data_IF_196058946421
#
_entry.id   IF_196058946421
#
_cell.length_a   1.000
_cell.length_b   1.000
_cell.length_c   1.000
_cell.angle_alpha   90.00
_cell.angle_beta   90.00
_cell.angle_gamma   90.00
#
_symmetry.space_group_name_H-M   'P 1'
#
loop_
_entity.id
_entity.type
_entity.pdbx_description
1 polymer ?
#
# COMPACT_ATOMS: atom_id res chain seq x y z
N UNK A 1 16.33 -10.90 1.63
CA UNK A 1 15.21 -10.32 1.07
C UNK A 1 15.52 -11.28 -0.13
N UNK A 2 16.65 -11.12 -1.34
CA UNK A 2 16.78 -11.84 -2.43
C UNK A 2 16.36 -13.49 -2.74
N UNK A 3 16.51 -14.01 -1.48
CA UNK A 3 16.46 -15.58 -1.70
C UNK A 3 15.22 -15.91 -1.83
N UNK A 4 14.00 -14.84 -1.59
CA UNK A 4 12.77 -15.13 -1.59
C UNK A 4 11.95 -13.94 -2.48
N UNK A 5 12.46 -13.60 -3.35
CA UNK A 5 12.12 -12.96 -4.61
C UNK A 5 11.96 -13.91 -5.56
N UNK A 6 11.04 -14.11 -6.11
CA UNK A 6 10.75 -15.11 -6.85
C UNK A 6 10.20 -14.68 -8.78
N UNK A 7 10.43 -14.85 -9.64
CA UNK A 7 10.21 -14.68 -11.21
C UNK A 7 9.07 -15.72 -11.81
N UNK A 8 7.72 -15.91 -11.90
CA UNK A 8 6.68 -16.75 -12.64
C UNK A 8 6.04 -16.05 -13.13
N UNK A 9 5.99 -16.51 -15.01
CA UNK A 9 5.58 -16.01 -15.77
C UNK A 9 5.77 -14.30 -15.89
N UNK A 10 4.63 -13.58 -15.78
CA UNK A 10 4.45 -12.07 -15.94
C UNK A 10 4.54 -11.53 -14.19
N UNK A 11 4.90 -12.55 -13.28
CA UNK A 11 4.85 -12.20 -12.13
C UNK A 11 6.11 -12.48 -11.34
N UNK A 12 6.67 -10.46 -10.92
CA UNK A 12 7.68 -10.66 -10.09
C UNK A 12 7.34 -10.63 -8.54
N UNK A 13 7.77 -11.27 -7.30
CA UNK A 13 6.80 -11.18 -5.85
C UNK A 13 8.00 -11.55 -5.08
N UNK A 14 7.98 -11.01 -4.29
CA UNK A 14 8.43 -11.66 -2.11
C UNK A 14 7.54 -12.74 -2.41
N UNK A 15 8.02 -13.88 -1.80
CA UNK A 15 7.27 -14.61 -0.67
C UNK A 15 8.12 -15.78 0.00
N UNK A 16 6.92 -15.66 1.58
CA UNK A 16 7.84 -16.27 2.39
C UNK A 16 6.78 -16.89 3.72
N UNK A 17 7.02 -18.13 4.35
CA UNK A 17 6.09 -18.42 5.50
C UNK A 17 4.98 -19.63 4.47
N UNK A 18 4.17 -19.77 5.85
CA UNK A 18 3.17 -21.14 5.26
C UNK A 18 2.07 -20.55 5.77
N UNK A 19 0.79 -21.09 5.14
CA UNK A 19 -0.65 -20.79 5.84
C UNK A 19 -1.26 -19.55 5.32
N UNK A 20 -1.96 -18.95 5.90
CA UNK A 20 -3.57 -17.99 5.19
C UNK A 20 -2.12 -16.85 4.57
N UNK A 21 -2.90 -16.53 3.17
CA UNK A 21 -1.74 -15.72 2.60
C UNK A 21 -2.41 -14.06 2.91
N UNK A 22 -0.98 -13.73 3.44
CA UNK A 22 -0.95 -11.83 3.48
C UNK A 22 -0.62 -11.72 2.74
N UNK A 23 -1.11 -11.00 1.08
CA UNK A 23 -0.98 -10.06 0.26
C UNK A 23 -0.85 -8.78 0.21
N UNK A 24 0.64 -8.32 0.14
CA UNK A 24 0.99 -6.73 0.37
C UNK A 24 0.62 -6.11 -0.90
N UNK A 25 0.07 -4.75 -1.18
CA UNK A 25 0.66 -4.28 -2.07
C UNK A 25 0.92 -2.72 -1.69
N UNK A 26 2.34 -2.45 -2.31
CA UNK A 26 2.63 -1.30 -1.55
C UNK A 26 2.50 0.27 -2.26
N UNK A 27 3.03 1.06 -2.07
CA UNK A 27 2.31 2.71 -2.52
C UNK A 27 3.09 3.09 -3.73
N UNK A 28 2.90 3.94 -4.38
CA UNK A 28 3.13 4.66 -5.68
C UNK A 28 4.44 4.61 -5.83
N UNK A 29 5.78 5.28 -4.84
CA UNK A 29 6.59 5.51 -5.03
C UNK A 29 7.67 4.50 -4.14
N UNK A 30 6.71 3.45 -3.86
CA UNK A 30 7.18 2.35 -2.49
C UNK A 30 7.89 1.21 -3.13
N UNK A 31 8.31 0.32 -2.84
CA UNK A 31 9.10 -1.06 -2.96
C UNK A 31 8.95 -1.87 -2.58
N UNK A 32 8.93 -3.15 -2.46
CA UNK A 32 9.07 -4.65 -1.82
C UNK A 32 9.64 -4.51 0.40
N UNK A 33 10.75 -3.64 0.16
CA UNK A 33 11.54 -3.22 1.68
C UNK A 33 10.70 -2.18 2.76
N UNK A 34 9.62 -1.70 2.02
CA UNK A 34 8.72 -0.55 2.93
C UNK A 34 8.12 -1.50 3.98
N UNK A 35 7.69 -3.09 4.05
CA UNK A 35 7.29 -3.96 4.50
C UNK A 35 8.64 -4.87 5.31
N UNK A 36 9.59 -4.98 5.74
CA UNK A 36 10.28 -5.51 5.96
C UNK A 36 9.90 -6.08 7.23
N UNK A 37 9.34 -5.19 8.13
CA UNK A 37 8.41 -5.73 9.25
C UNK A 37 7.41 -6.78 9.19
N UNK A 38 6.94 -6.78 8.50
CA UNK A 38 5.88 -7.66 7.89
C UNK A 38 6.26 -8.88 7.69
N UNK A 39 7.38 -8.82 6.49
CA UNK A 39 8.35 -10.02 5.98
C UNK A 39 8.85 -10.83 7.00
N UNK A 40 8.91 -10.03 8.08
CA UNK A 40 9.88 -10.87 8.46
C UNK A 40 9.26 -11.38 9.87
N UNK A 41 8.03 -11.00 10.49
CA UNK A 41 6.72 -11.08 12.13
C UNK A 41 6.49 -11.99 11.01
N UNK A 42 5.52 -11.58 10.77
CA UNK A 42 3.85 -13.02 10.21
C UNK A 42 4.48 -14.04 9.82
N UNK A 43 5.56 -14.11 8.91
CA UNK A 43 5.82 -15.54 8.80
C UNK A 43 5.80 -16.77 10.02
N UNK A 44 6.69 -16.10 10.59
CA UNK A 44 6.71 -16.77 11.96
C UNK A 44 5.56 -17.47 12.89
N UNK A 45 4.35 -16.10 12.79
CA UNK A 45 3.51 -16.48 13.13
C UNK A 45 1.95 -17.15 12.37
N UNK A 46 2.50 -17.59 11.07
CA UNK A 46 1.55 -18.95 10.56
C UNK A 46 1.07 -18.54 9.41
N UNK A 47 1.86 -17.01 9.06
CA UNK A 47 0.93 -16.55 7.26
C UNK A 47 1.79 -16.67 6.35
N UNK A 48 1.57 -16.88 5.12
CA UNK A 48 2.09 -16.94 4.22
C UNK A 48 2.78 -15.03 3.86
N UNK A 49 3.59 -14.70 3.96
CA UNK A 49 3.67 -13.19 3.41
C UNK A 49 3.95 -13.35 1.97
N UNK A 50 3.49 -12.50 1.32
CA UNK A 50 3.37 -12.24 -0.26
C UNK A 50 3.48 -10.77 -0.48
N UNK A 51 4.41 -10.27 -1.77
CA UNK A 51 4.16 -8.93 -1.57
C UNK A 51 4.70 -9.04 -3.31
N UNK A 52 3.36 -9.09 -4.08
CA UNK A 52 3.80 -8.51 -5.94
C UNK A 52 4.51 -7.59 -5.72
N UNK A 53 5.26 -7.18 -6.92
CA UNK A 53 5.89 -5.80 -7.76
C UNK A 53 4.62 -5.56 -8.40
N UNK A 54 3.92 -4.42 -8.02
CA UNK A 54 3.06 -4.29 -9.12
C UNK A 54 3.47 -3.00 -9.90
N UNK A 55 3.40 -3.41 -11.36
CA UNK A 55 3.61 -2.74 -12.45
C UNK A 55 3.78 -1.34 -12.91
N UNK A 56 4.17 -0.45 -12.04
CA UNK A 56 3.74 0.82 -12.45
C UNK A 56 4.90 1.87 -13.07
N UNK A 57 5.49 0.91 -14.05
CA UNK A 57 6.42 1.41 -15.03
C UNK A 57 6.31 0.37 -15.96
N UNK A 58 5.37 -0.58 -16.01
CA UNK A 58 5.98 -1.35 -17.34
C UNK A 58 4.56 -2.22 -17.97
N UNK A 59 3.53 -1.27 -17.34
CA UNK A 59 2.51 -1.44 -18.01
C UNK A 59 2.20 -0.44 -19.31
N UNK A 60 1.66 -0.52 -20.36
CA UNK A 60 1.63 0.36 -21.48
C UNK A 60 0.64 1.67 -20.88
N UNK A 61 1.44 2.98 -20.83
CA UNK A 61 1.12 4.45 -20.38
C UNK A 61 -0.37 4.13 -20.58
N UNK A 62 -1.39 3.69 -21.75
CA UNK A 62 -2.78 3.83 -21.46
C UNK A 62 -3.34 3.25 -20.79
N UNK A 63 -2.74 1.99 -19.85
CA UNK A 63 -3.30 1.14 -19.46
C UNK A 63 -2.78 1.80 -18.06
N UNK A 64 -1.67 2.44 -17.61
CA UNK A 64 -0.85 2.80 -16.31
C UNK A 64 -2.40 3.70 -15.75
N UNK A 65 -3.23 2.93 -14.61
CA UNK A 65 -4.33 3.41 -14.05
C UNK A 65 -5.15 2.18 -12.86
N UNK A 66 -5.46 2.75 -12.01
CA UNK A 66 -5.63 2.11 -10.81
C UNK A 66 -6.65 0.53 -10.97
N UNK A 67 -7.64 0.87 -12.21
CA UNK A 67 -8.24 -0.80 -12.79
C UNK A 67 -7.56 -1.11 -12.90
N UNK A 68 -6.45 -1.15 -13.61
CA UNK A 68 -5.56 -2.14 -14.37
C UNK A 68 -4.54 -2.86 -13.17
N UNK A 69 -4.17 -2.25 -12.25
CA UNK A 69 -3.15 -2.61 -10.87
C UNK A 69 -3.87 -3.12 -10.20
N UNK A 70 -5.34 -3.19 -10.17
CA UNK A 70 -6.51 -3.75 -9.62
C UNK A 70 -6.58 -5.53 -10.24
N UNK A 71 -7.07 -5.59 -11.74
CA UNK A 71 -6.76 -6.43 -12.62
C UNK A 71 -5.61 -7.28 -12.46
N UNK A 72 -4.50 -6.76 -12.24
CA UNK A 72 -3.07 -7.33 -12.11
C UNK A 72 -3.03 -8.07 -10.85
N UNK A 73 -3.24 -7.58 -9.76
CA UNK A 73 -3.63 -7.95 -8.14
C UNK A 73 -4.61 -9.02 -8.54
N UNK A 74 -5.73 -9.33 -9.05
CA UNK A 74 -6.67 -10.57 -9.15
C UNK A 74 -5.84 -11.55 -9.69
N UNK A 75 -5.08 -11.40 -11.07
CA UNK A 75 -5.07 -12.08 -11.66
C UNK A 75 -3.38 -12.87 -11.30
N UNK A 76 -3.05 -12.01 -10.03
CA UNK A 76 -1.82 -12.67 -10.11
C UNK A 76 -2.39 -13.58 -8.33
N UNK A 77 -3.20 -13.24 -7.77
CA UNK A 77 -4.19 -14.10 -7.10
C UNK A 77 -4.66 -15.65 -7.16
N UNK A 78 -4.89 -15.37 -8.84
CA UNK A 78 -5.85 -16.60 -9.23
C UNK A 78 -4.09 -17.24 -9.77
N UNK A 79 -3.49 -16.87 -10.28
CA UNK A 79 -2.22 -17.59 -11.01
C UNK A 79 -1.65 -18.50 -10.03
N UNK A 80 -1.37 -18.01 -8.78
CA UNK A 80 -0.84 -18.29 -6.89
C UNK A 80 -1.83 -19.85 -6.33
N UNK A 81 -3.40 -19.62 -7.05
CA UNK A 81 -4.88 -20.68 -6.59
C UNK A 81 -4.54 -20.29 -5.33
N UNK A 82 -4.50 -19.11 -4.79
CA UNK A 82 -4.57 -19.09 -3.03
C UNK A 82 -5.74 -19.25 -2.33
N UNK A 83 -6.61 -19.06 -3.27
CA UNK A 83 -8.55 -19.10 -2.68
C UNK A 83 -8.50 -17.82 -2.30
N UNK A 84 -8.83 -17.57 -0.91
CA UNK A 84 -8.89 -16.48 0.02
C UNK A 84 -7.82 -15.77 0.58
N UNK A 85 -7.60 -14.64 0.36
CA UNK A 85 -6.17 -13.92 0.79
C UNK A 85 -6.61 -12.78 2.25
N UNK A 86 -5.81 -12.25 2.52
CA UNK A 86 -5.95 -10.98 3.30
C UNK A 86 -4.88 -9.96 2.33
N UNK A 87 -5.35 -8.99 2.22
CA UNK A 87 -4.62 -7.97 1.88
C UNK A 87 -4.30 -6.57 2.66
N UNK A 88 -3.71 -6.44 2.44
CA UNK A 88 -2.80 -5.56 3.31
C UNK A 88 -2.28 -4.01 2.25
N UNK A 89 -2.49 -2.72 2.14
CA UNK A 89 -2.29 -2.00 1.44
C UNK A 89 -1.93 -0.72 1.93
N UNK A 90 -1.11 -0.06 1.41
CA UNK A 90 -0.05 1.41 1.97
C UNK A 90 -0.45 2.27 0.73
N UNK A 91 -1.29 3.28 1.13
CA UNK A 91 -1.34 4.75 0.00
C UNK A 91 -2.08 4.06 -0.89
N UNK A 92 -1.48 4.17 -2.26
CA UNK A 92 -2.08 3.15 -3.64
C UNK A 92 -2.31 2.03 -3.49
N UNK A 93 -1.38 0.99 -2.72
CA UNK A 93 -1.71 -0.42 -2.15
C UNK A 93 -3.26 -0.37 -1.87
N UNK A 94 -3.32 0.43 -0.93
CA UNK A 94 -4.58 0.42 0.36
C UNK A 94 -5.45 0.95 -1.22
N UNK A 95 -5.85 1.55 -1.91
CA UNK A 95 -6.43 2.13 -2.74
C UNK A 95 -7.10 1.04 -3.51
N UNK A 96 -6.03 0.24 -3.98
CA UNK A 96 -5.92 -0.95 -4.80
C UNK A 96 -6.66 -2.20 -4.06
N UNK A 97 -6.38 -2.31 -3.15
CA UNK A 97 -7.17 -3.00 -1.98
C UNK A 97 -8.38 -2.64 -1.70
N UNK A 98 -8.71 -1.66 -1.88
CA UNK A 98 -10.11 -1.29 -1.67
C UNK A 98 -10.99 -2.16 -2.64
N UNK A 99 -10.42 -1.49 -3.56
CA UNK A 99 -10.96 -1.56 -5.19
C UNK A 99 -11.07 -3.35 -5.23
N UNK A 100 -10.21 -4.10 -5.01
CA UNK A 100 -9.83 -5.25 -5.13
C UNK A 100 -11.43 -6.02 -4.38
N UNK A 101 -10.99 -5.67 -3.09
CA UNK A 101 -12.35 -6.02 -2.39
C UNK A 101 -14.04 -5.74 -2.93
N UNK A 102 -13.88 -4.32 -3.38
CA UNK A 102 -15.14 -3.89 -3.95
C UNK A 102 -15.78 -5.09 -4.91
N UNK A 103 -14.74 -5.78 -5.60
CA UNK A 103 -14.85 -5.74 -7.17
C UNK A 103 -14.97 -7.58 -7.22
N UNK A 104 -14.27 -7.96 -5.92
CA UNK A 104 -13.42 -9.74 -6.04
C UNK A 104 -13.90 -9.41 -4.20
N UNK A 105 -15.18 -9.78 -3.82
CA UNK A 105 -15.11 -10.07 -2.04
C UNK A 105 -14.89 -11.00 -2.02
N UNK A 106 -15.60 -11.90 -2.68
CA UNK A 106 -15.33 -13.34 -2.82
C UNK A 106 -14.16 -14.01 -2.17
N UNK A 107 -12.73 -13.58 -2.42
CA UNK A 107 -11.29 -13.77 -3.04
C UNK A 107 -11.22 -13.17 -1.39
N UNK A 108 -11.25 -12.25 -0.86
CA UNK A 108 -10.78 -11.43 0.15
C UNK A 108 -11.88 -11.48 1.67
N UNK A 109 -10.46 -12.40 2.56
CA UNK A 109 -11.00 -12.62 4.19
C UNK A 109 -11.03 -11.24 4.95
N UNK A 110 -10.38 -10.49 4.77
CA UNK A 110 -10.01 -8.97 5.56
C UNK A 110 -9.28 -8.18 4.53
N UNK A 111 -9.58 -7.02 4.96
CA UNK A 111 -8.57 -6.09 4.75
C UNK A 111 -7.68 -4.97 5.37
N UNK A 112 -6.71 -4.38 4.91
CA UNK A 112 -6.53 -3.56 6.21
C UNK A 112 -5.21 -2.69 5.14
N UNK A 113 -5.61 -1.68 5.84
CA UNK A 113 -5.59 -0.22 4.98
C UNK A 113 -4.04 0.68 5.81
N UNK A 114 -3.67 1.34 5.46
CA UNK A 114 -2.34 2.70 6.13
C UNK A 114 -2.36 3.43 5.15
N UNK A 115 -2.82 4.60 5.51
CA UNK A 115 -1.98 6.04 5.10
C UNK A 115 -2.60 5.97 3.22
N UNK A 116 -3.97 4.91 3.29
CA UNK A 116 -4.58 4.70 2.08
C UNK A 116 -5.07 6.19 1.34
N UNK A 117 -5.13 6.09 0.12
CA UNK A 117 -5.76 7.09 -0.83
C UNK A 117 -7.10 6.01 -1.35
N UNK A 118 -7.56 6.72 -1.82
CA UNK A 118 -9.27 6.42 -2.56
C UNK A 118 -10.54 7.19 -2.09
N UNK A 119 -10.32 8.48 -1.40
CA UNK A 119 -11.14 9.29 -0.36
C UNK A 119 -10.40 10.79 -1.10
N UNK A 120 -9.82 11.11 -0.37
CA UNK A 120 -8.84 12.68 -0.79
C UNK A 120 -7.35 12.45 -0.26
N UNK A 121 -6.89 12.65 -0.87
CA UNK A 121 -5.28 13.38 -0.84
C UNK A 121 -4.61 14.73 -0.58
N UNK A 122 -4.25 15.30 0.10
CA UNK A 122 -3.57 16.54 0.12
C UNK A 122 -2.45 16.92 -0.73
N UNK A 123 -1.29 15.74 -0.71
CA UNK A 123 -0.22 15.86 -1.65
C UNK A 123 0.04 14.92 -2.83
N UNK A 124 -0.56 14.21 -3.26
CA UNK A 124 -0.96 13.23 -4.09
C UNK A 124 -1.34 13.97 -5.57
N UNK A 125 -0.35 13.99 -6.73
CA UNK A 125 -0.62 14.17 -7.72
C UNK A 125 0.08 15.98 -7.77
N UNK A 126 1.06 16.45 -6.74
CA UNK A 126 1.67 17.57 -7.16
C UNK A 126 2.75 16.90 -8.06
N UNK A 127 3.23 18.65 -8.98
CA UNK A 127 4.46 18.22 -10.20
C UNK A 127 5.48 18.39 -9.26
N UNK A 128 6.66 17.83 -9.75
CA UNK A 128 7.94 17.69 -8.96
C UNK A 128 8.63 19.19 -10.01
N UNK A 129 8.10 20.42 -9.89
CA UNK A 129 8.84 21.61 -10.28
C UNK A 129 10.09 21.72 -10.34
N UNK A 130 11.06 21.19 -9.51
CA UNK A 130 12.49 21.07 -9.14
C UNK A 130 13.16 20.06 -8.85
N UNK A 131 12.57 18.60 -10.12
CA UNK A 131 12.88 17.54 -10.04
C UNK A 131 14.42 17.27 -10.03
N UNK A 132 14.92 18.24 -10.50
CA UNK A 132 16.71 18.34 -10.98
C UNK A 132 17.54 18.60 -10.07
N UNK A 133 16.66 19.01 -8.70
CA UNK A 133 17.14 19.34 -7.30
C UNK A 133 17.31 18.18 -6.06
N UNK A 134 18.38 17.86 -6.06
CA UNK A 134 18.44 16.58 -5.31
C UNK A 134 17.85 17.30 -3.72
N UNK A 135 18.29 17.97 -3.08
CA UNK A 135 17.72 18.65 -2.01
C UNK A 135 16.02 18.88 -1.84
N UNK A 136 15.56 19.41 -2.58
CA UNK A 136 14.33 19.49 -2.71
C UNK A 136 13.86 17.86 -2.73
N UNK A 137 14.41 17.07 -3.54
CA UNK A 137 13.36 15.65 -3.88
C UNK A 137 13.76 15.06 -2.48
N UNK A 138 14.83 15.28 -1.71
CA UNK A 138 15.34 14.96 -0.48
C UNK A 138 14.47 15.46 0.88
N UNK A 139 13.92 16.33 0.51
CA UNK A 139 12.95 16.81 1.43
C UNK A 139 11.37 16.65 1.37
N UNK A 140 10.70 16.72 -0.17
CA UNK A 140 10.05 15.84 -0.34
C UNK A 140 9.74 14.14 0.42
N UNK A 141 10.48 13.36 -0.08
CA UNK A 141 10.92 11.97 0.64
C UNK A 141 10.57 12.13 1.84
N UNK A 142 11.04 13.17 2.32
CA UNK A 142 11.14 13.49 3.93
C UNK A 142 9.62 13.22 4.57
N UNK A 143 9.21 14.49 3.89
CA UNK A 143 8.31 15.17 4.40
C UNK A 143 6.88 14.10 4.27
N UNK A 144 7.30 12.77 3.84
CA UNK A 144 6.15 11.76 4.17
C UNK A 144 6.36 10.70 5.25
N UNK A 145 7.16 11.01 6.41
CA UNK A 145 7.13 11.03 7.43
C UNK A 145 7.28 12.09 8.70
N UNK A 146 6.88 11.02 9.93
CA UNK A 146 6.94 12.00 10.92
C UNK A 146 8.51 12.54 11.00
N UNK A 147 9.87 11.01 11.27
CA UNK A 147 11.08 11.38 11.69
C UNK A 147 11.36 11.17 10.19
N UNK A 148 12.19 12.30 9.71
CA UNK A 148 13.04 12.61 8.59
C UNK A 148 14.20 11.34 8.55
N UNK A 149 14.59 11.13 9.44
CA UNK A 149 15.71 10.36 9.43
C UNK A 149 15.14 8.44 8.85
N UNK A 150 13.79 8.15 8.71
CA UNK A 150 13.31 6.96 8.37
C UNK A 150 13.71 6.74 6.70
N UNK A 151 13.36 8.47 6.05
CA UNK A 151 13.99 8.80 4.80
C UNK A 151 15.45 8.34 4.65
N UNK A 152 15.90 6.86 4.60
CA UNK A 152 17.32 6.26 3.96
C UNK A 152 17.88 6.87 2.63
N UNK A 153 19.11 7.34 2.92
CA UNK A 153 19.65 7.56 1.75
C UNK A 153 19.24 6.81 0.48
N UNK A 154 19.03 5.41 0.41
CA UNK A 154 18.64 4.46 -0.63
C UNK A 154 17.43 4.87 -1.30
N UNK A 155 15.92 5.56 -0.27
CA UNK A 155 14.81 5.66 -0.37
C UNK A 155 14.51 7.09 -1.18
N UNK A 156 15.85 8.33 -0.70
CA UNK A 156 15.92 9.36 -1.38
C UNK A 156 16.53 9.41 -3.04
N UNK A 157 17.17 8.26 -3.17
CA UNK A 157 18.33 8.20 -4.47
C UNK A 157 17.02 7.39 -5.12
N UNK A 158 16.09 6.45 -4.56
CA UNK A 158 15.33 5.95 -5.62
C UNK A 158 14.54 6.89 -5.96
N UNK A 159 13.59 7.58 -5.52
CA UNK A 159 12.55 8.52 -5.61
C UNK A 159 13.60 9.70 -6.31
N UNK A 160 14.48 10.15 -6.52
CA UNK A 160 15.69 10.95 -7.32
C UNK A 160 15.15 10.61 -8.48
N UNK A 161 15.61 9.17 -8.77
CA UNK A 161 15.91 8.40 -9.69
C UNK A 161 14.55 8.53 -10.47
N UNK A 162 13.38 7.97 -10.03
CA UNK A 162 12.04 7.49 -10.80
C UNK A 162 11.42 8.70 -11.24
N UNK A 163 11.29 10.61 -10.56
CA UNK A 163 11.21 11.93 -10.83
C UNK A 163 12.18 12.10 -12.06
N UNK A 164 13.37 11.97 -12.12
CA UNK A 164 13.73 11.72 -13.24
C UNK A 164 13.78 11.18 -14.25
N UNK A 165 13.67 10.43 -14.19
CA UNK A 165 13.41 8.94 -15.13
C UNK A 165 11.76 9.80 -16.13
N UNK A 166 12.20 10.28 -17.04
CA UNK A 166 10.57 10.68 -18.20
C UNK A 166 9.61 9.65 -18.49
N UNK A 167 10.09 8.68 -18.21
CA UNK A 167 8.68 7.52 -18.63
C UNK A 167 8.04 6.79 -17.22
N UNK A 168 9.14 6.96 -16.02
CA UNK A 168 8.75 6.23 -14.94
C UNK A 168 7.31 7.62 -14.34
N UNK A 169 8.22 8.86 -14.49
CA UNK A 169 7.54 10.49 -14.16
C UNK A 169 5.95 10.26 -14.58
N UNK A 170 6.19 10.20 -15.95
CA UNK A 170 4.57 9.83 -16.93
C UNK A 170 3.71 8.97 -16.27
N UNK A 171 4.22 7.93 -15.98
CA UNK A 171 3.21 6.72 -15.96
C UNK A 171 3.28 7.00 -13.77
N UNK A 172 4.03 7.12 -13.31
CA UNK A 172 3.89 7.96 -11.59
C UNK A 172 2.38 9.01 -11.51
N UNK A 173 2.73 9.86 -12.59
CA UNK A 173 1.36 11.25 -12.62
C UNK A 173 0.03 10.63 -13.32
N UNK A 174 0.22 9.11 -13.77
CA UNK A 174 -0.97 9.15 -14.71
C UNK A 174 -1.75 8.33 -13.36
N UNK A 175 -0.92 7.42 -12.76
CA UNK A 175 -1.47 6.42 -11.78
C UNK A 175 -2.09 7.72 -11.15
N UNK A 176 -1.45 8.41 -10.03
CA UNK A 176 -1.86 9.43 -9.20
C UNK A 176 -3.29 10.06 -9.48
N UNK A 177 -3.18 10.74 -10.71
CA UNK A 177 -4.02 11.43 -11.58
C UNK A 177 -5.25 10.05 -11.61
N UNK A 178 -5.38 8.80 -12.03
CA UNK A 178 -6.27 7.85 -11.36
C UNK A 178 -7.08 7.65 -10.32
N UNK A 179 -5.79 7.59 -8.93
CA UNK A 179 -6.20 7.23 -8.00
C UNK A 179 -7.23 8.85 -7.73
N UNK A 180 -6.63 10.10 -7.59
CA UNK A 180 -7.68 11.10 -7.07
C UNK A 180 -8.63 11.08 -8.10
N UNK A 181 -9.06 10.60 -9.23
CA UNK A 181 -10.29 10.45 -9.89
C UNK A 181 -11.28 9.73 -9.24
N UNK A 182 -10.59 8.46 -8.90
CA UNK A 182 -11.63 7.26 -8.26
C UNK A 182 -11.88 7.33 -7.06
N UNK A 183 -13.02 8.19 -6.71
CA UNK A 183 -12.91 8.52 -5.13
C UNK A 183 -14.28 7.06 -5.14
N UNK A 184 -14.05 6.55 -3.90
CA UNK A 184 -14.73 5.30 -3.22
C UNK A 184 -16.18 5.72 -2.35
N UNK A 185 -16.27 7.02 -1.88
CA UNK A 185 -17.41 7.00 -1.00
C UNK A 185 -18.48 6.59 -0.92
N UNK A 186 -19.01 6.37 -2.04
CA UNK A 186 -20.02 5.95 -2.35
C UNK A 186 -20.32 4.49 -2.85
N UNK A 187 -18.80 3.73 -2.83
CA UNK A 187 -19.05 1.82 -2.50
C UNK A 187 -18.57 1.82 -1.37
N UNK A 188 -17.75 2.34 -0.34
CA UNK A 188 -17.71 2.25 1.14
C UNK A 188 -18.69 1.15 1.79
N UNK A 189 -19.67 2.12 1.77
CA UNK A 189 -20.53 1.93 2.54
C UNK A 189 -21.45 0.07 2.43
N UNK A 190 -21.18 0.08 0.92
CA UNK A 190 -21.62 -1.42 0.62
C UNK A 190 -20.42 -2.62 0.93
N UNK A 191 -18.94 -2.43 1.35
CA UNK A 191 -18.29 -3.18 1.53
C UNK A 191 -17.97 -3.78 2.84
N UNK A 192 -18.45 -5.18 2.76
CA UNK A 192 -18.79 -6.11 3.93
C UNK A 192 -17.66 -6.69 4.51
N UNK A 193 -16.10 -6.58 4.12
CA UNK A 193 -15.32 -7.62 4.26
C UNK A 193 -14.87 -6.73 5.82
N UNK A 194 -14.46 -7.18 6.59
CA UNK A 194 -13.82 -6.74 7.30
C UNK A 194 -12.32 -5.77 7.56
N UNK A 195 -12.32 -4.72 8.27
CA UNK A 195 -11.71 -4.02 7.32
C UNK A 195 -10.55 -3.42 8.54
N UNK A 196 -9.25 -3.58 8.55
CA UNK A 196 -8.56 -2.68 9.73
C UNK A 196 -7.77 -1.83 8.91
N UNK A 197 -7.93 -0.76 10.00
CA UNK A 197 -7.12 0.67 9.71
C UNK A 197 -6.56 1.03 10.79
N UNK A 198 -4.99 1.17 10.25
CA UNK A 198 -4.04 1.48 10.92
C UNK A 198 -3.26 3.01 10.22
N UNK A 199 -3.37 3.87 11.21
CA UNK A 199 -2.77 5.20 10.07
C UNK A 199 -1.87 6.08 11.70
N UNK A 200 -1.05 7.07 10.90
CA UNK A 200 -0.57 7.56 11.79
C UNK A 200 -1.04 8.90 12.15
N UNK A 201 -0.55 9.46 13.07
CA UNK A 201 -1.88 10.49 13.85
C UNK A 201 -1.49 11.81 12.95
N UNK A 202 -0.38 11.74 12.45
CA UNK A 202 1.02 13.09 11.73
C UNK A 202 1.10 12.61 10.15
N UNK A 203 0.01 12.03 9.59
CA UNK A 203 0.17 11.70 8.52
C UNK A 203 -0.30 13.06 7.78
N UNK A 204 0.44 13.51 6.92
CA UNK A 204 0.55 14.65 6.10
C UNK A 204 0.19 14.42 4.35
N UNK A 205 0.08 13.39 4.33
CA UNK A 205 -0.04 13.04 2.92
C UNK A 205 -1.78 12.46 2.64
N UNK A 206 -2.15 11.50 3.14
CA UNK A 206 -3.82 11.11 4.05
C UNK A 206 -3.69 12.06 5.20
N UNK A 207 -4.30 12.80 5.07
CA UNK A 207 -4.37 13.68 6.65
C UNK A 207 -5.46 12.35 7.51
N UNK A 208 -5.33 12.83 9.32
CA UNK A 208 -6.15 11.72 9.84
C UNK A 208 -7.36 11.70 9.57
N UNK A 209 -8.15 12.44 9.16
CA UNK A 209 -9.76 12.79 8.40
C UNK A 209 -10.13 11.90 8.03
N UNK A 210 -9.17 11.55 6.44
CA UNK A 210 -9.08 10.35 5.79
C UNK A 210 -9.39 8.75 6.82
N UNK A 211 -8.54 9.01 7.37
CA UNK A 211 -8.86 7.84 8.44
C UNK A 211 -10.33 7.01 8.88
N UNK A 212 -10.68 9.04 9.77
CA UNK A 212 -12.25 8.92 10.27
C UNK A 212 -13.15 8.39 9.09
N UNK A 213 -13.00 9.04 8.00
CA UNK A 213 -13.83 8.88 6.94
C UNK A 213 -14.12 7.69 6.55
N UNK A 214 -12.78 7.29 6.39
CA UNK A 214 -13.19 5.50 6.01
C UNK A 214 -13.69 4.39 7.14
N UNK A 215 -13.32 5.07 8.28
CA UNK A 215 -14.05 4.15 9.17
C UNK A 215 -15.62 4.25 9.60
N UNK A 216 -15.98 5.79 9.26
CA UNK A 216 -17.15 5.84 9.56
C UNK A 216 -18.31 5.27 8.34
N UNK A 217 -17.66 5.05 6.79
CA UNK A 217 -17.84 4.72 5.92
C UNK A 217 -18.54 3.31 5.40
N UNK A 218 -17.19 2.50 5.98
CA UNK A 218 -16.96 0.73 6.01
C UNK A 218 -17.70 0.45 7.16
N UNK A 219 -18.64 -0.57 6.74
CA UNK A 219 -19.57 -1.10 7.80
C UNK A 219 -19.03 -1.64 8.96
N UNK A 220 -17.89 -2.43 8.59
CA UNK A 220 -17.59 -3.58 9.96
C UNK A 220 -15.74 -3.11 9.72
N UNK A 221 -15.31 -1.61 10.00
CA UNK A 221 -14.26 -1.64 10.42
C UNK A 221 -13.80 -1.53 11.40
N UNK A 222 -12.04 -1.64 12.06
CA UNK A 222 -11.80 -0.86 13.47
C UNK A 222 -10.30 0.42 12.85
N UNK A 223 -10.12 0.88 13.59
CA UNK A 223 -9.39 2.24 13.23
C UNK A 223 -8.30 2.22 14.33
N UNK A 224 -7.43 1.77 14.24
CA UNK A 224 -5.96 2.35 15.01
C UNK A 224 -5.09 3.42 15.25
N UNK A 225 -4.58 4.01 15.93
CA UNK A 225 -3.54 5.34 15.65
C UNK A 225 -2.24 4.91 15.95
N UNK A 226 -1.31 5.12 14.98
CA UNK A 226 0.16 5.16 15.88
C UNK A 226 0.47 7.12 16.25
N UNK A 227 0.84 7.10 16.95
CA UNK A 227 1.62 8.37 17.25
C UNK A 227 2.66 8.12 16.89
N UNK A 228 3.27 10.07 16.69
CA UNK A 228 4.39 10.34 15.95
C UNK A 228 4.81 9.57 14.91
N UNK A 229 3.78 9.51 13.90
CA UNK A 229 3.90 8.75 12.55
C UNK A 229 3.25 9.50 11.56
N UNK A 230 3.96 9.61 10.61
CA UNK A 230 3.45 9.81 9.02
C UNK A 230 2.98 8.82 8.32
N UNK A 231 3.28 8.74 6.87
CA UNK A 231 2.50 8.57 6.01
C UNK A 231 2.79 6.55 5.60
N UNK A 232 3.89 6.39 6.26
CA UNK A 232 4.20 4.83 5.91
C UNK A 232 4.29 4.41 7.45
N UNK A 233 3.22 3.75 8.58
CA UNK A 233 3.30 3.48 9.84
C UNK A 233 3.97 1.99 9.93
N UNK A 234 3.84 1.04 8.94
CA UNK A 234 4.91 -0.02 8.77
C UNK A 234 6.17 0.06 8.83
N UNK A 235 6.71 0.95 8.62
CA UNK A 235 7.94 1.84 8.07
C UNK A 235 8.95 2.50 9.41
N UNK A 236 7.92 3.22 10.01
CA UNK A 236 8.23 4.27 11.19
C UNK A 236 7.87 3.47 12.64
N UNK A 237 6.92 2.43 12.61
CA UNK A 237 6.26 1.75 13.59
C UNK A 237 6.55 0.47 13.79
N UNK A 238 7.31 -0.52 13.07
CA UNK A 238 7.04 -1.41 12.05
C UNK A 238 6.86 -2.52 13.21
N UNK A 239 7.27 -2.59 15.02
CA UNK A 239 6.52 -3.42 16.04
C UNK A 239 5.45 -2.57 16.66
N UNK A 240 4.92 -2.04 16.53
CA UNK A 240 3.52 -1.68 17.20
C UNK A 240 2.42 -1.80 15.86
N UNK A 241 2.94 -1.58 14.51
CA UNK A 241 2.12 -2.14 13.54
C UNK A 241 1.64 -3.47 13.66
N UNK A 242 2.80 -4.22 13.26
CA UNK A 242 2.67 -5.75 13.57
C UNK A 242 2.04 -6.17 14.60
N UNK A 243 1.92 -5.89 15.82
CA UNK A 243 0.80 -6.56 17.18
C UNK A 243 -0.09 -5.65 17.24
N UNK A 244 -0.06 -4.26 16.29
CA UNK A 244 -1.85 -3.98 15.93
C UNK A 244 -2.72 -4.60 14.79
N UNK A 245 -1.64 -5.70 14.09
CA UNK A 245 -2.12 -6.04 12.81
C UNK A 245 -2.71 -7.37 13.38
N UNK A 246 -1.54 -7.73 14.00
CA UNK A 246 -1.28 -9.35 14.57
C UNK A 246 -2.45 -9.34 15.69
N UNK A 247 -2.94 -8.75 16.50
CA UNK A 247 -4.08 -8.70 17.38
C UNK A 247 -5.46 -8.49 16.45
N UNK A 248 -5.64 -7.76 15.36
CA UNK A 248 -6.68 -7.65 14.65
C UNK A 248 -6.98 -9.08 14.03
N UNK A 249 -6.07 -9.68 13.45
CA UNK A 249 -6.50 -10.79 12.60
C UNK A 249 -6.70 -11.95 13.47
N UNK A 250 -5.91 -12.46 14.71
CA UNK A 250 -6.47 -12.76 15.92
C UNK A 250 -7.98 -13.00 16.74
N UNK A 251 -8.10 -11.68 16.59
CA UNK A 251 -9.75 -11.27 16.97
C UNK A 251 -10.57 -11.73 15.98
N UNK A 252 -10.48 -11.57 14.85
CA UNK A 252 -11.05 -11.62 13.66
C UNK A 252 -11.27 -13.61 13.32
N UNK A 253 -10.22 -14.06 13.75
CA UNK A 253 -10.04 -15.58 13.38
C UNK A 253 -9.78 -15.27 11.77
N UNK A 254 -8.71 -14.87 11.31
CA UNK A 254 -8.32 -14.62 9.67
C UNK A 254 -6.96 -15.23 9.79
#
# INVERSE_FOLDING_TARGET
>A
MEEHIKQEGDFKYFERGEGTPIVILHGLMGGLSNFDGVMNYFPEEGYKVVIPELPLYEMPLLKTNIKNLTTYVKEFIDFKAYGKVILVGNSLGGHVGLLTTKLFADIVKGLVITGSSGLYESAMGESYPKRGDYEYIKKKAQDVFYDPEVATQEIIDDVYSVVNDRSKLIRTLSIAKSAIRHNMAKDLPNMLTPTCIIWGRQDQVTPPEVAKDFDKLLPDSELFWIEKCGHAAMMEHPDEFNSLLHSWLAKRKL
#
